data_IF_145498032470
#
_entry.id   IF_145498032470
#
_cell.length_a   1.000
_cell.length_b   1.000
_cell.length_c   1.000
_cell.angle_alpha   90.00
_cell.angle_beta   90.00
_cell.angle_gamma   90.00
#
_symmetry.space_group_name_H-M   'P 1'
#
loop_
_entity.id
_entity.type
_entity.pdbx_description
1 polymer ?
#
# COMPACT_ATOMS: atom_id res chain seq x y z
N UNK A 1 -2.13 -13.94 95.85
CA UNK A 1 -3.76 -13.83 95.36
C UNK A 1 -3.11 -12.98 94.03
N UNK A 2 -2.98 -13.12 92.81
CA UNK A 2 -3.76 -12.64 91.73
C UNK A 2 -3.37 -13.50 90.79
N UNK A 3 -4.74 -14.22 89.87
CA UNK A 3 -5.14 -14.92 88.78
C UNK A 3 -4.25 -14.50 87.37
N UNK A 4 -3.96 -15.52 86.65
CA UNK A 4 -4.13 -15.33 85.32
C UNK A 4 -4.54 -14.65 83.96
N UNK A 5 -3.93 -14.60 82.96
CA UNK A 5 -5.10 -13.92 82.03
C UNK A 5 -4.29 -13.58 80.46
N UNK A 6 -3.92 -14.66 79.97
CA UNK A 6 -4.10 -14.81 78.38
C UNK A 6 -4.33 -13.71 77.89
N UNK A 7 -3.76 -12.54 76.52
CA UNK A 7 -3.10 -13.93 75.56
C UNK A 7 -4.08 -13.27 74.57
N UNK A 8 -4.30 -12.01 73.91
CA UNK A 8 -5.34 -12.08 72.75
C UNK A 8 -3.95 -10.77 72.12
N UNK A 9 -3.32 -11.15 71.03
CA UNK A 9 -2.75 -10.24 70.22
C UNK A 9 -4.02 -10.80 68.62
N UNK A 10 -4.81 -10.14 68.41
CA UNK A 10 -5.79 -10.47 66.95
C UNK A 10 -4.23 -10.82 65.76
N UNK A 11 -4.31 -12.06 65.54
CA UNK A 11 -3.78 -12.80 64.34
C UNK A 11 -4.50 -11.55 62.98
N UNK A 12 -3.58 -11.35 62.18
CA UNK A 12 -3.29 -10.46 60.84
C UNK A 12 -4.69 -11.62 60.21
N UNK A 13 -6.11 -11.47 60.10
CA UNK A 13 -7.16 -12.08 59.27
C UNK A 13 -7.22 -11.37 57.83
N UNK A 14 -6.40 -10.49 57.39
CA UNK A 14 -6.89 -9.89 56.10
C UNK A 14 -5.76 -10.12 55.01
N UNK A 15 -4.67 -10.73 55.26
CA UNK A 15 -3.41 -11.21 53.92
C UNK A 15 -4.37 -12.15 52.95
N UNK A 16 -5.09 -12.88 53.53
CA UNK A 16 -5.76 -13.68 52.39
C UNK A 16 -7.01 -13.14 51.27
N UNK A 17 -7.30 -12.08 51.70
CA UNK A 17 -8.41 -11.64 50.94
C UNK A 17 -7.80 -10.21 50.37
N UNK A 18 -6.99 -10.00 50.88
CA UNK A 18 -5.92 -9.17 49.77
C UNK A 18 -5.69 -9.63 48.33
N UNK A 19 -4.58 -10.60 48.77
CA UNK A 19 -3.96 -11.13 48.14
C UNK A 19 -5.01 -11.97 46.96
N UNK A 20 -6.48 -12.76 47.23
CA UNK A 20 -6.96 -12.83 46.64
C UNK A 20 -7.67 -11.72 45.77
N UNK A 21 -7.76 -10.93 46.37
CA UNK A 21 -8.22 -9.35 45.54
C UNK A 21 -7.27 -9.33 44.67
N UNK A 22 -6.02 -9.07 45.15
CA UNK A 22 -4.82 -8.79 43.99
C UNK A 22 -4.98 -9.26 42.58
N UNK A 23 -4.91 -10.76 43.01
CA UNK A 23 -5.03 -12.18 41.77
C UNK A 23 -6.06 -11.58 41.02
N UNK A 24 -7.37 -11.59 41.71
CA UNK A 24 -8.59 -11.52 40.64
C UNK A 24 -8.85 -10.13 39.79
N UNK A 25 -8.05 -9.11 40.09
CA UNK A 25 -7.89 -8.10 39.88
C UNK A 25 -6.62 -8.40 38.77
N UNK A 26 -5.61 -9.02 39.30
CA UNK A 26 -4.69 -9.00 37.80
C UNK A 26 -4.86 -10.30 36.80
N UNK A 27 -6.01 -11.02 36.99
CA UNK A 27 -6.61 -12.03 36.34
C UNK A 27 -7.40 -11.25 34.93
N UNK A 28 -8.32 -10.35 35.77
CA UNK A 28 -9.63 -9.63 35.01
C UNK A 28 -8.69 -8.85 34.28
N UNK A 29 -7.56 -7.92 35.04
CA UNK A 29 -6.94 -6.97 33.82
C UNK A 29 -5.86 -7.85 32.55
N UNK A 30 -5.39 -9.52 32.66
CA UNK A 30 -5.45 -9.81 31.66
C UNK A 30 -6.28 -11.01 30.99
N UNK A 31 -7.43 -10.65 31.01
CA UNK A 31 -8.43 -11.01 30.22
C UNK A 31 -8.70 -9.83 29.21
N UNK A 32 -8.96 -8.54 29.98
CA UNK A 32 -9.04 -7.62 28.98
C UNK A 32 -8.35 -7.51 28.40
N UNK A 33 -6.92 -7.34 28.97
CA UNK A 33 -5.60 -7.32 27.45
C UNK A 33 -5.74 -8.46 26.26
N UNK A 34 -5.77 -9.56 26.68
CA UNK A 34 -6.48 -10.56 26.12
C UNK A 34 -8.07 -10.14 25.13
N UNK A 35 -8.55 -9.74 25.62
CA UNK A 35 -10.27 -9.45 24.69
C UNK A 35 -9.84 -8.13 24.02
N UNK A 36 -8.90 -7.04 23.92
CA UNK A 36 -8.52 -6.05 23.00
C UNK A 36 -7.58 -6.68 22.34
N UNK A 37 -6.10 -7.25 22.34
CA UNK A 37 -5.80 -8.41 21.67
C UNK A 37 -6.37 -8.59 20.45
N UNK A 38 -7.00 -9.54 21.06
CA UNK A 38 -8.37 -10.16 20.22
C UNK A 38 -9.29 -9.32 19.15
N UNK A 39 -9.73 -8.09 20.00
CA UNK A 39 -10.95 -6.91 19.18
C UNK A 39 -9.87 -6.61 17.93
N UNK A 40 -8.31 -5.77 18.39
CA UNK A 40 -7.47 -5.48 17.60
C UNK A 40 -7.49 -6.72 16.28
N UNK A 41 -7.07 -7.88 16.77
CA UNK A 41 -6.60 -8.92 15.42
C UNK A 41 -7.64 -9.08 15.05
N UNK A 42 -9.15 -9.19 15.61
CA UNK A 42 -10.59 -9.43 14.78
C UNK A 42 -10.35 -8.08 13.59
N UNK A 43 -10.52 -6.74 14.28
CA UNK A 43 -10.41 -5.67 13.32
C UNK A 43 -9.26 -5.75 12.28
N UNK A 44 -7.92 -6.32 12.49
CA UNK A 44 -7.44 -6.22 11.18
C UNK A 44 -7.71 -7.55 10.26
N UNK A 45 -8.22 -8.38 10.72
CA UNK A 45 -8.89 -9.81 10.18
C UNK A 45 -10.35 -9.63 10.07
N UNK A 46 -11.09 -8.64 9.81
CA UNK A 46 -12.16 -8.38 9.81
C UNK A 46 -12.34 -8.44 7.83
N UNK A 47 -13.41 -9.70 7.81
CA UNK A 47 -13.77 -9.49 5.77
C UNK A 47 -14.04 -8.52 5.95
N UNK A 48 -13.58 -7.25 4.85
CA UNK A 48 -14.34 -6.50 4.24
C UNK A 48 -15.48 -7.28 3.55
N UNK A 49 -16.99 -6.59 4.62
CA UNK A 49 -18.08 -7.01 4.12
C UNK A 49 -18.60 -6.13 3.35
N UNK A 50 -18.45 -6.25 1.85
CA UNK A 50 -19.22 -5.47 0.90
C UNK A 50 -19.24 -6.72 -0.30
N UNK A 51 -20.43 -7.14 -0.20
CA UNK A 51 -20.77 -7.78 -1.25
C UNK A 51 -21.03 -7.30 -2.62
N UNK A 52 -20.66 -7.68 -4.03
CA UNK A 52 -21.00 -7.27 -5.02
C UNK A 52 -20.69 -5.81 -5.20
N UNK A 53 -19.50 -5.32 -5.51
CA UNK A 53 -19.01 -5.25 -6.81
C UNK A 53 -17.78 -6.00 -7.15
N UNK A 54 -17.48 -7.33 -8.09
CA UNK A 54 -16.97 -7.20 -8.96
C UNK A 54 -16.66 -6.41 -9.94
N UNK A 55 -16.03 -5.58 -9.31
CA UNK A 55 -15.52 -4.13 -9.84
C UNK A 55 -14.74 -4.97 -11.19
N UNK A 56 -14.67 -5.52 -12.18
CA UNK A 56 -14.08 -5.68 -13.42
C UNK A 56 -13.45 -4.55 -13.08
N UNK A 57 -11.91 -5.02 -12.56
CA UNK A 57 -10.79 -3.97 -13.03
C UNK A 57 -10.61 -3.88 -14.08
N UNK A 58 -11.09 -2.97 -14.89
CA UNK A 58 -11.01 -2.93 -16.02
C UNK A 58 -9.57 -2.37 -16.62
N UNK A 59 -8.82 -3.47 -16.70
CA UNK A 59 -7.64 -3.77 -17.19
C UNK A 59 -7.38 -4.00 -18.31
N UNK A 60 -7.77 -2.85 -19.39
CA UNK A 60 -7.75 -2.28 -20.74
C UNK A 60 -7.77 -3.71 -21.12
N UNK A 61 -8.51 -3.63 -22.25
CA UNK A 61 -8.88 -5.35 -22.85
C UNK A 61 -7.66 -5.51 -23.73
N UNK A 62 -6.99 -4.65 -24.13
CA UNK A 62 -5.32 -4.98 -24.60
C UNK A 62 -4.30 -5.55 -23.65
N UNK A 63 -4.44 -5.49 -22.42
CA UNK A 63 -3.73 -5.92 -21.12
C UNK A 63 -4.34 -7.60 -20.76
N UNK A 64 -5.57 -7.18 -20.97
CA UNK A 64 -6.65 -8.74 -20.44
C UNK A 64 -6.02 -10.14 -21.64
N UNK A 65 -6.08 -9.61 -22.94
CA UNK A 65 -5.66 -10.61 -23.46
C UNK A 65 -4.09 -10.86 -23.76
N UNK A 66 -3.10 -10.38 -22.39
CA UNK A 66 -1.79 -10.52 -22.74
C UNK A 66 -1.33 -11.82 -21.59
N UNK A 67 -0.90 -12.58 -22.02
CA UNK A 67 -0.28 -14.06 -21.67
C UNK A 67 0.92 -13.34 -20.35
N UNK A 68 1.50 -14.20 -20.01
CA UNK A 68 2.46 -14.23 -18.38
C UNK A 68 3.29 -13.47 -19.04
N UNK A 69 4.05 -13.27 -20.41
CA UNK A 69 4.83 -12.55 -20.82
C UNK A 69 4.64 -11.67 -21.99
N UNK A 70 5.14 -10.51 -22.39
CA UNK A 70 4.56 -9.99 -23.55
C UNK A 70 6.21 -9.17 -23.90
N UNK A 71 6.97 -9.08 -24.98
CA UNK A 71 8.15 -8.32 -25.48
C UNK A 71 7.83 -7.23 -26.16
N UNK A 72 8.28 -6.06 -26.44
CA UNK A 72 7.70 -4.72 -27.19
C UNK A 72 6.95 -4.61 -27.06
N UNK A 73 6.39 -3.82 -25.81
CA UNK A 73 5.24 -3.40 -25.38
C UNK A 73 5.24 -1.86 -25.91
N UNK A 74 4.20 -1.29 -26.65
CA UNK A 74 4.00 0.28 -26.43
C UNK A 74 2.54 0.67 -26.36
N UNK A 75 2.24 1.27 -25.44
CA UNK A 75 1.13 1.81 -25.45
C UNK A 75 0.76 3.39 -25.11
N UNK A 76 0.13 4.03 -26.22
CA UNK A 76 -0.23 5.42 -25.66
C UNK A 76 -2.40 5.58 -25.44
N UNK A 77 -2.10 6.31 -24.29
CA UNK A 77 -3.11 6.36 -23.95
C UNK A 77 -3.30 8.20 -23.18
N UNK A 78 -4.74 9.11 -23.19
CA UNK A 78 -4.76 10.22 -23.15
C UNK A 78 -5.10 10.36 -21.86
N UNK A 79 -4.63 11.07 -21.28
CA UNK A 79 -4.29 11.73 -19.94
C UNK A 79 -4.73 12.91 -19.33
N UNK A 80 -5.98 13.59 -19.03
CA UNK A 80 -6.08 14.82 -18.70
C UNK A 80 -5.73 15.68 -19.99
N UNK A 81 -4.99 16.74 -20.27
CA UNK A 81 -4.51 17.67 -20.90
C UNK A 81 -2.74 16.38 -21.57
N UNK A 82 -2.31 15.58 -20.88
CA UNK A 82 -1.09 15.23 -21.38
C UNK A 82 -1.30 13.93 -22.21
N UNK A 83 -0.67 13.38 -23.54
CA UNK A 83 -0.66 11.92 -24.08
C UNK A 83 -0.05 11.14 -23.31
N UNK A 84 0.22 10.06 -22.89
CA UNK A 84 1.29 9.28 -21.96
C UNK A 84 1.58 8.06 -22.76
N UNK A 85 2.87 7.99 -23.51
CA UNK A 85 3.26 6.89 -23.89
C UNK A 85 4.03 6.03 -23.12
N UNK A 86 3.88 4.42 -23.02
CA UNK A 86 4.46 3.43 -22.21
C UNK A 86 5.20 3.01 -22.83
N UNK A 87 6.89 2.63 -22.94
CA UNK A 87 7.18 1.57 -24.00
C UNK A 87 8.03 0.57 -23.13
N UNK A 88 8.46 -0.61 -23.16
CA UNK A 88 9.39 -1.46 -22.43
C UNK A 88 9.58 -2.65 -22.93
N UNK A 89 10.57 -3.01 -23.10
CA UNK A 89 11.21 -3.80 -23.63
C UNK A 89 10.78 -5.51 -23.64
N UNK A 90 10.03 -5.80 -22.61
CA UNK A 90 9.25 -6.94 -21.98
C UNK A 90 8.37 -6.37 -20.95
N UNK A 91 7.02 -7.03 -20.64
CA UNK A 91 6.04 -7.10 -19.58
C UNK A 91 6.11 -8.43 -19.41
N UNK A 92 6.31 -8.77 -17.78
CA UNK A 92 5.46 -9.99 -17.08
C UNK A 92 5.00 -9.75 -16.16
N UNK A 93 3.91 -10.91 -15.55
CA UNK A 93 3.03 -10.62 -14.49
C UNK A 93 4.02 -11.88 -13.85
N UNK A 94 4.16 -11.42 -12.16
CA UNK A 94 5.12 -12.05 -11.17
C UNK A 94 3.64 -12.24 -10.15
N UNK A 95 3.76 -13.42 -9.91
CA UNK A 95 2.99 -14.14 -8.88
C UNK A 95 3.42 -13.45 -7.58
N UNK A 96 3.16 -12.89 -6.62
CA UNK A 96 3.67 -12.67 -5.27
C UNK A 96 3.19 -14.35 -4.57
N UNK A 97 4.61 -14.01 -3.79
CA UNK A 97 4.24 -15.51 -2.27
C UNK A 97 3.96 -14.43 -1.39
N UNK A 98 2.66 -14.90 -0.57
CA UNK A 98 2.94 -14.53 0.82
C UNK A 98 2.85 -16.11 1.88
N UNK A 99 3.50 -15.66 2.53
CA UNK A 99 3.76 -16.81 3.90
C UNK A 99 4.19 -17.83 3.13
N UNK A 100 5.09 -17.81 1.70
CA UNK A 100 5.38 -19.43 1.05
C UNK A 100 4.39 -19.87 0.43
N UNK A 101 2.67 -19.53 0.33
CA UNK A 101 2.08 -19.73 -0.97
C UNK A 101 1.92 -18.90 -1.90
N UNK A 102 1.68 -19.53 -3.66
CA UNK A 102 2.13 -18.84 -4.47
C UNK A 102 0.48 -18.20 -4.44
N UNK A 103 -0.18 -17.06 -4.66
CA UNK A 103 -0.92 -16.34 -4.22
C UNK A 103 -1.68 -15.67 -6.46
N UNK A 104 -2.84 -16.21 -6.43
CA UNK A 104 -3.23 -15.71 -7.44
C UNK A 104 -4.23 -13.90 -7.24
N UNK A 105 -4.21 -13.83 -5.81
CA UNK A 105 -4.85 -12.64 -5.53
C UNK A 105 -3.92 -11.27 -5.82
N UNK A 106 -2.72 -11.53 -5.74
CA UNK A 106 -1.45 -10.31 -6.01
C UNK A 106 -0.56 -10.67 -7.00
N UNK A 107 -1.17 -10.05 -8.18
CA UNK A 107 0.03 -10.10 -9.36
C UNK A 107 0.56 -8.77 -9.09
N UNK A 108 1.99 -8.81 -9.53
CA UNK A 108 2.27 -7.32 -10.58
C UNK A 108 3.10 -7.33 -11.69
N UNK A 109 3.03 -6.31 -12.32
CA UNK A 109 3.53 -6.26 -13.43
C UNK A 109 4.86 -5.89 -13.43
N UNK A 110 5.44 -6.15 -13.92
CA UNK A 110 7.37 -6.41 -14.38
C UNK A 110 7.39 -5.86 -15.10
N UNK A 111 7.75 -4.61 -15.61
CA UNK A 111 8.36 -4.06 -16.96
C UNK A 111 9.91 -3.55 -17.05
N UNK A 112 10.44 -3.36 -18.18
CA UNK A 112 11.95 -4.04 -18.86
C UNK A 112 12.39 -2.99 -19.32
N UNK A 113 12.94 -2.25 -19.29
CA UNK A 113 13.90 -1.12 -20.09
C UNK A 113 12.95 -0.36 -20.38
N UNK A 114 11.87 0.77 -19.26
CA UNK A 114 10.71 0.99 -19.42
C UNK A 114 11.30 2.72 -19.84
N UNK A 115 11.01 3.18 -20.80
CA UNK A 115 10.25 4.57 -21.00
C UNK A 115 9.01 5.13 -20.95
N UNK A 116 8.57 5.58 -20.54
CA UNK A 116 7.49 6.56 -20.14
C UNK A 116 7.69 8.13 -20.38
N UNK A 117 6.67 8.50 -21.56
CA UNK A 117 6.78 10.16 -22.16
C UNK A 117 5.35 10.45 -21.98
N UNK A 118 5.66 12.14 -21.51
CA UNK A 118 4.41 12.64 -21.47
C UNK A 118 4.57 14.02 -22.22
N UNK A 119 3.68 14.02 -22.79
CA UNK A 119 3.51 15.00 -24.33
C UNK A 119 2.11 15.61 -23.66
N UNK A 120 2.21 16.98 -24.46
CA UNK A 120 1.23 18.21 -24.16
C UNK A 120 1.36 18.96 -25.46
N UNK A 121 0.31 19.37 -26.18
CA UNK A 121 -0.17 19.98 -27.37
C UNK A 121 1.17 19.78 -28.46
N UNK A 122 1.97 18.63 -28.62
CA UNK A 122 3.08 17.88 -29.60
C UNK A 122 4.53 17.78 -28.96
N UNK A 123 4.46 18.53 -27.84
CA UNK A 123 5.75 18.68 -27.24
C UNK A 123 5.70 17.91 -25.98
N UNK A 124 7.19 17.83 -25.84
CA UNK A 124 7.76 16.18 -24.39
C UNK A 124 7.65 17.36 -23.56
N UNK A 125 6.82 16.93 -22.38
CA UNK A 125 7.00 17.77 -20.88
C UNK A 125 7.44 16.61 -19.99
N UNK A 126 7.71 15.71 -19.86
CA UNK A 126 8.43 14.88 -18.97
C UNK A 126 8.66 13.41 -20.17
N UNK A 127 10.28 12.91 -19.76
CA UNK A 127 10.84 11.82 -20.44
C UNK A 127 11.32 11.19 -19.57
N UNK A 128 11.34 10.02 -18.87
CA UNK A 128 11.97 8.87 -18.13
C UNK A 128 12.34 7.50 -18.71
N UNK A 129 13.35 7.26 -18.11
CA UNK A 129 13.91 5.96 -18.26
C UNK A 129 14.20 5.11 -16.90
N UNK A 130 13.60 4.24 -16.83
CA UNK A 130 13.77 2.55 -15.49
C UNK A 130 14.08 1.48 -16.33
N UNK A 131 15.43 1.01 -16.15
CA UNK A 131 15.68 -0.48 -16.38
C UNK A 131 14.61 -1.19 -15.85
N UNK A 132 14.11 -1.25 -15.05
CA UNK A 132 13.21 -1.82 -14.24
C UNK A 132 11.81 -1.25 -13.35
N UNK A 133 11.10 -1.74 -13.82
CA UNK A 133 9.46 -0.90 -13.28
C UNK A 133 8.67 -2.42 -12.39
N UNK A 134 8.52 -1.78 -11.25
CA UNK A 134 6.88 -2.74 -10.55
C UNK A 134 5.95 -1.98 -10.38
N UNK A 135 4.58 -2.72 -11.04
CA UNK A 135 3.83 -1.75 -11.10
C UNK A 135 2.53 -2.88 -10.56
N UNK A 136 1.47 -2.33 -9.82
CA UNK A 136 0.47 -3.43 -9.98
C UNK A 136 -0.36 -3.55 -11.10
N UNK A 137 -1.02 -4.51 -11.26
CA UNK A 137 -1.80 -4.70 -12.95
C UNK A 137 -2.74 -3.72 -13.62
N UNK A 138 -3.27 -3.46 -12.58
CA UNK A 138 -4.82 -1.54 -12.84
C UNK A 138 -3.10 -0.53 -12.74
N UNK A 139 -3.09 -0.31 -14.33
CA UNK A 139 -2.06 1.07 -14.45
C UNK A 139 -2.57 1.89 -13.85
N UNK A 140 -3.82 2.29 -12.95
CA UNK A 140 -4.56 3.62 -12.34
C UNK A 140 -3.52 4.65 -11.17
N UNK A 141 -2.16 3.56 -11.14
CA UNK A 141 -1.02 4.88 -10.88
C UNK A 141 0.57 3.73 -10.83
N UNK A 142 1.04 4.56 -11.42
CA UNK A 142 2.49 4.30 -11.85
C UNK A 142 3.17 5.14 -10.89
N UNK A 143 4.04 4.06 -10.12
CA UNK A 143 4.73 5.09 -9.19
C UNK A 143 6.57 4.61 -9.36
N UNK A 144 7.14 5.20 -10.03
CA UNK A 144 8.34 5.30 -10.66
C UNK A 144 9.60 5.98 -9.54
N UNK A 145 10.29 5.16 -9.05
CA UNK A 145 11.11 5.14 -8.09
C UNK A 145 12.56 5.25 -8.81
N UNK A 146 13.31 6.30 -8.18
CA UNK A 146 14.99 6.77 -8.97
C UNK A 146 14.86 6.91 -10.43
N UNK A 147 13.60 7.60 -10.96
CA UNK A 147 13.84 7.54 -12.57
C UNK A 147 14.89 8.19 -12.84
N UNK A 148 15.66 7.55 -14.64
CA UNK A 148 16.45 8.43 -15.16
C UNK A 148 15.60 9.54 -15.96
N UNK A 149 15.74 11.01 -15.42
CA UNK A 149 14.83 11.98 -16.37
C UNK A 149 15.84 12.42 -17.47
N UNK A 150 15.11 12.07 -19.18
CA UNK A 150 15.89 12.07 -20.00
C UNK A 150 15.86 14.04 -20.64
N UNK A 151 14.27 13.88 -20.02
CA UNK A 151 13.51 15.57 -20.49
C UNK A 151 12.16 15.90 -19.26
N UNK A 152 12.73 17.34 -19.20
CA UNK A 152 13.52 18.25 -19.28
C UNK A 152 14.97 18.00 -18.59
N UNK A 153 16.13 18.62 -19.16
CA UNK A 153 17.90 18.46 -18.86
C UNK A 153 17.54 19.13 -17.43
N UNK A 154 18.43 18.74 -17.11
CA UNK A 154 18.32 19.30 -15.42
C UNK A 154 17.79 19.21 -14.38
N UNK A 155 17.53 17.74 -14.57
CA UNK A 155 16.15 17.04 -13.26
C UNK A 155 16.77 16.27 -12.94
N UNK A 156 18.13 16.12 -12.64
CA UNK A 156 18.76 15.08 -12.12
C UNK A 156 18.69 14.67 -10.44
N UNK A 157 18.19 15.55 -9.94
CA UNK A 157 17.45 15.85 -8.61
C UNK A 157 16.21 14.77 -8.27
N UNK A 158 15.53 14.47 -9.62
CA UNK A 158 14.43 14.05 -9.24
C UNK A 158 14.50 12.43 -8.59
N UNK A 159 13.74 12.38 -6.66
CA UNK A 159 14.34 10.96 -6.81
C UNK A 159 13.02 9.99 -6.33
N UNK A 160 11.56 10.43 -7.21
CA UNK A 160 10.26 9.76 -7.40
C UNK A 160 9.28 10.50 -8.53
N UNK A 161 8.85 9.52 -9.15
CA UNK A 161 7.19 10.08 -9.94
C UNK A 161 6.32 9.54 -9.88
N UNK A 162 5.40 9.80 -9.25
CA UNK A 162 4.06 9.63 -9.08
C UNK A 162 2.91 10.36 -10.46
N UNK A 163 2.37 8.90 -11.31
CA UNK A 163 1.25 9.09 -11.97
C UNK A 163 0.19 8.54 -11.33
N UNK A 164 -1.07 9.50 -10.72
CA UNK A 164 -2.25 8.54 -10.93
C UNK A 164 -3.38 9.36 -11.50
N UNK A 165 -3.81 8.40 -12.33
CA UNK A 165 -4.81 8.44 -12.90
C UNK A 165 -6.60 8.70 -12.45
N UNK A 166 -6.63 7.79 -11.14
CA UNK A 166 -7.53 8.18 -10.71
C UNK A 166 -7.42 9.23 -9.52
N UNK A 167 -6.68 9.80 -9.53
CA UNK A 167 -6.64 10.83 -8.62
C UNK A 167 -6.48 11.70 -8.79
N UNK A 168 -6.41 11.75 -10.16
CA UNK A 168 -6.16 12.90 -11.05
C UNK A 168 -4.67 14.17 -11.17
N UNK A 169 -3.55 13.21 -10.96
CA UNK A 169 -2.72 13.88 -10.79
C UNK A 169 -1.10 13.53 -11.25
N UNK A 170 0.25 13.83 -11.33
CA UNK A 170 0.98 13.97 -11.75
C UNK A 170 2.35 14.42 -10.87
N UNK A 171 3.15 13.83 -9.94
CA UNK A 171 3.64 14.23 -9.04
C UNK A 171 5.52 14.01 -8.87
N UNK A 172 6.23 15.19 -9.17
CA UNK A 172 7.24 15.06 -9.18
C UNK A 172 8.37 15.40 -7.92
N UNK A 173 8.78 14.17 -6.98
CA UNK A 173 9.38 14.57 -5.69
C UNK A 173 10.79 14.84 -6.24
N UNK A 174 11.31 16.02 -5.90
CA UNK A 174 12.79 16.48 -6.03
C UNK A 174 13.22 16.51 -4.62
N UNK A 175 14.70 16.91 -4.47
CA UNK A 175 15.37 17.06 -3.00
C UNK A 175 14.68 18.41 -2.07
N UNK A 176 14.37 19.76 -3.25
CA UNK A 176 13.51 20.66 -2.67
C UNK A 176 12.25 20.89 -2.41
N UNK A 177 11.42 19.81 -2.71
CA UNK A 177 9.88 20.07 -3.03
C UNK A 177 8.97 18.83 -3.89
N UNK A 178 8.13 18.84 -3.59
CA UNK A 178 7.09 17.92 -4.61
C UNK A 178 6.60 19.46 -5.57
N UNK A 179 6.25 18.64 -6.89
CA UNK A 179 5.96 19.83 -7.95
C UNK A 179 4.44 18.93 -8.03
N UNK A 180 3.00 19.24 -8.30
CA UNK A 180 2.42 18.64 -8.94
C UNK A 180 1.60 19.28 -9.56
N UNK A 181 1.52 18.46 -10.57
CA UNK A 181 0.54 19.19 -12.40
C UNK A 181 -0.63 18.03 -12.08
N UNK A 182 -1.59 18.92 -11.76
CA UNK A 182 -2.97 17.96 -11.95
C UNK A 182 -3.54 17.79 -13.47
N UNK A 183 -4.59 16.78 -13.61
CA UNK A 183 -5.04 15.99 -14.87
C UNK A 183 -5.89 16.58 -14.82
N UNK A 184 -7.03 17.71 -14.49
CA UNK A 184 -8.17 17.84 -14.11
C UNK A 184 -9.19 17.01 -13.72
N UNK A 185 -10.62 17.40 -14.15
CA UNK A 185 -11.45 16.23 -13.41
C UNK A 185 -11.77 15.77 -14.93
N UNK A 186 -12.25 14.57 -14.45
CA UNK A 186 -12.46 13.02 -15.65
C UNK A 186 -13.87 13.63 -15.56
N UNK A 187 -13.79 13.97 -17.14
CA UNK A 187 -15.17 13.75 -17.19
C UNK A 187 -15.12 12.18 -17.53
N UNK A 188 -16.69 11.68 -16.76
CA UNK A 188 -17.18 10.84 -16.93
C UNK A 188 -17.41 9.89 -18.38
N UNK A 189 -16.84 8.70 -18.52
CA UNK A 189 -17.31 8.51 -19.80
C UNK A 189 -18.53 7.30 -19.46
#
# INVERSE_FOLDING_TARGET
MIREGWGDRPLPLDNHLAMRRQIIHSALALVVLAALAAGILLLLFLPDGDGQAVSQSRVPERLARIGPYVKEIHVMEKIGPYDLSVRASSFHMKKTKFMGFSTNLYKQVVARDVRIVLYREGETKLEVEKDRLVMPPALGYIDIQEPVVVSPKGMDDVSRIEISRDKGFIRIHRNNGVDTWELGPQSPL
#
